data_IF_684955509020
#
_entry.id   IF_684955509020
#
_cell.length_a   1.000
_cell.length_b   1.000
_cell.length_c   1.000
_cell.angle_alpha   90.00
_cell.angle_beta   90.00
_cell.angle_gamma   90.00
#
_symmetry.space_group_name_H-M   'P 1'
#
loop_
_entity.id
_entity.type
_entity.pdbx_description
1 polymer ?
#
# COMPACT_ATOMS: atom_id res chain seq x y z
N UNK A 1 -16.28 -6.03 -25.59
CA UNK A 1 -14.68 -5.40 -25.62
C UNK A 1 -14.73 -3.60 -26.27
N UNK A 2 -15.09 -2.36 -25.32
CA UNK A 2 -15.02 -1.31 -25.85
C UNK A 2 -13.61 -0.36 -26.36
N UNK A 3 -13.24 -0.67 -27.45
CA UNK A 3 -11.93 0.16 -28.09
C UNK A 3 -11.89 1.46 -27.64
N UNK A 4 -11.21 2.18 -27.40
CA UNK A 4 -11.06 3.61 -27.47
C UNK A 4 -10.40 4.00 -27.57
N UNK A 5 -9.46 5.28 -28.80
CA UNK A 5 -8.43 5.47 -29.27
C UNK A 5 -8.17 6.19 -28.42
N UNK A 6 -7.57 6.49 -27.20
CA UNK A 6 -6.88 7.42 -26.30
C UNK A 6 -5.87 8.61 -26.96
N UNK A 7 -6.29 9.92 -27.05
CA UNK A 7 -5.17 10.94 -27.75
C UNK A 7 -4.10 10.93 -26.81
N UNK A 8 -2.84 10.86 -27.51
CA UNK A 8 -1.87 11.13 -26.37
C UNK A 8 -1.56 10.49 -25.28
N UNK A 9 -1.62 8.85 -25.38
CA UNK A 9 -1.36 7.57 -24.44
C UNK A 9 0.06 7.68 -23.92
N UNK A 10 0.86 8.21 -24.70
CA UNK A 10 2.82 7.98 -24.18
C UNK A 10 2.71 9.47 -23.50
N UNK A 11 2.16 10.57 -24.04
CA UNK A 11 2.13 11.69 -23.45
C UNK A 11 1.63 11.77 -21.76
N UNK A 12 0.63 11.04 -21.48
CA UNK A 12 -0.20 10.96 -20.31
C UNK A 12 0.76 10.83 -19.12
N UNK A 13 0.55 11.88 -18.27
CA UNK A 13 1.47 12.27 -16.38
C UNK A 13 0.47 10.62 -16.19
N UNK A 14 1.34 8.98 -15.76
CA UNK A 14 0.68 8.32 -14.88
C UNK A 14 0.20 8.95 -13.50
N UNK A 15 -1.66 8.93 -13.26
CA UNK A 15 -2.22 9.01 -11.83
C UNK A 15 -2.28 7.64 -11.29
N UNK A 16 -1.93 7.33 -10.02
CA UNK A 16 -1.88 6.40 -8.92
C UNK A 16 -2.57 7.05 -7.46
N UNK A 17 -2.70 6.02 -6.80
CA UNK A 17 -3.14 5.70 -5.32
C UNK A 17 -2.84 4.58 -5.02
N UNK A 18 -1.48 4.46 -3.80
CA UNK A 18 -1.23 3.97 -3.29
C UNK A 18 -1.76 3.65 -1.88
N UNK A 19 -2.05 2.88 -1.35
CA UNK A 19 -2.91 2.50 -0.15
C UNK A 19 -2.43 1.63 0.88
N UNK A 20 -1.46 2.14 1.77
CA UNK A 20 -0.99 1.09 2.74
C UNK A 20 -1.75 0.79 4.01
N UNK A 21 -0.90 -0.39 4.48
CA UNK A 21 -1.49 -0.69 6.58
C UNK A 21 -2.89 -1.70 5.94
N UNK A 22 -3.58 -1.69 5.07
CA UNK A 22 -5.17 -2.44 5.05
C UNK A 22 -5.07 -3.83 5.59
N UNK A 23 -5.65 -4.38 5.95
CA UNK A 23 -6.16 -5.53 6.42
C UNK A 23 -7.43 -6.05 6.66
N UNK A 24 -7.51 -7.63 6.87
CA UNK A 24 -8.44 -8.27 6.77
C UNK A 24 -9.24 -8.18 7.86
N UNK A 25 -10.33 -7.30 7.92
CA UNK A 25 -10.98 -6.88 9.16
C UNK A 25 -10.47 -6.18 10.59
N UNK A 26 -9.15 -6.59 10.54
CA UNK A 26 -8.80 -5.70 11.59
C UNK A 26 -8.14 -4.50 11.33
N UNK A 27 -7.78 -3.76 12.75
CA UNK A 27 -7.25 -2.40 12.44
C UNK A 27 -6.18 -2.76 13.13
N UNK A 28 -4.66 -2.92 12.07
CA UNK A 28 -3.86 -2.97 12.25
C UNK A 28 -3.15 -2.09 13.52
N UNK A 29 -3.77 -0.56 13.49
CA UNK A 29 -3.45 0.86 13.74
C UNK A 29 -3.06 0.78 15.36
N UNK A 30 -4.43 -0.25 15.77
CA UNK A 30 -4.49 -0.41 17.03
C UNK A 30 -3.77 -1.00 17.68
N UNK A 31 -3.61 -2.15 17.14
CA UNK A 31 -2.55 -3.44 17.99
C UNK A 31 -0.89 -2.67 17.57
N UNK A 32 -0.29 -2.24 16.49
CA UNK A 32 0.46 -1.24 16.62
C UNK A 32 1.22 -0.75 17.15
N UNK A 33 0.22 0.65 17.70
CA UNK A 33 0.14 1.43 18.93
C UNK A 33 0.49 1.13 20.09
N UNK A 34 -0.42 -0.09 20.36
CA UNK A 34 -0.47 -0.73 21.57
C UNK A 34 0.58 -1.57 22.31
N UNK A 35 1.06 -1.54 20.82
CA UNK A 35 2.67 -3.01 21.06
C UNK A 35 3.65 -1.98 21.02
N UNK A 36 3.79 -0.83 20.15
CA UNK A 36 4.80 0.27 19.97
C UNK A 36 4.89 1.10 21.07
N UNK A 37 4.32 1.32 22.00
CA UNK A 37 4.51 2.35 22.91
C UNK A 37 4.84 2.00 23.69
N UNK A 38 4.84 0.88 24.60
CA UNK A 38 5.96 0.78 25.17
C UNK A 38 7.64 0.21 24.97
N UNK A 39 7.71 0.07 23.77
CA UNK A 39 8.51 0.27 22.91
C UNK A 39 10.14 1.24 22.89
N UNK A 40 9.19 2.23 22.59
CA UNK A 40 9.63 3.91 22.22
C UNK A 40 9.25 4.75 23.57
N UNK A 41 8.20 4.57 24.34
CA UNK A 41 8.07 5.31 25.20
C UNK A 41 6.92 6.41 24.50
N UNK A 42 6.82 6.36 23.15
CA UNK A 42 5.21 6.91 22.96
C UNK A 42 3.98 7.04 23.56
N UNK A 43 3.15 8.01 23.76
CA UNK A 43 2.10 8.02 24.29
C UNK A 43 1.01 8.32 23.00
N UNK A 44 1.14 7.51 22.01
CA UNK A 44 -0.62 7.35 20.97
C UNK A 44 -1.85 6.68 21.04
N UNK A 45 -2.32 7.46 20.67
CA UNK A 45 -3.81 6.83 21.92
C UNK A 45 -4.55 5.86 20.71
N UNK A 46 -3.94 4.82 21.30
CA UNK A 46 -4.57 3.70 20.28
C UNK A 46 -5.74 3.07 20.78
N UNK A 47 -6.17 3.67 22.17
CA UNK A 47 -7.71 2.93 22.92
C UNK A 47 -8.70 3.91 21.81
N UNK A 48 -8.44 4.67 21.27
CA UNK A 48 -9.38 6.14 20.80
C UNK A 48 -9.87 5.45 19.48
N UNK A 49 -8.77 4.07 18.92
CA UNK A 49 -9.20 3.33 17.82
C UNK A 49 -9.56 1.99 17.45
N UNK A 50 -10.83 1.84 16.98
CA UNK A 50 -11.25 0.81 16.90
C UNK A 50 -10.49 -0.78 16.85
N UNK A 51 -10.68 -1.44 17.25
CA UNK A 51 -10.29 -3.04 16.73
C UNK A 51 -10.54 -3.37 15.25
N UNK A 52 -11.24 -3.08 15.10
CA UNK A 52 -11.55 -3.56 13.97
C UNK A 52 -12.13 -2.52 12.68
N UNK A 53 -11.68 -2.93 11.12
CA UNK A 53 -12.47 -1.98 10.54
C UNK A 53 -13.57 -2.30 9.37
N UNK A 54 -14.86 -2.15 9.24
CA UNK A 54 -16.04 -2.74 9.53
C UNK A 54 -15.81 -2.72 7.62
N UNK A 55 -16.57 -4.13 7.10
CA UNK A 55 -16.25 -4.76 5.43
C UNK A 55 -17.47 -3.39 4.92
N UNK A 56 -18.16 -3.02 5.35
CA UNK A 56 -18.96 -1.88 4.75
C UNK A 56 -18.15 -0.85 4.61
N UNK A 57 -17.29 -0.06 5.14
CA UNK A 57 -15.96 0.70 4.61
C UNK A 57 -15.64 0.23 3.50
N UNK A 58 -14.58 -0.64 3.43
CA UNK A 58 -13.87 -1.15 2.58
C UNK A 58 -14.89 -1.38 1.27
N UNK A 59 -16.15 -1.42 1.24
CA UNK A 59 -16.64 -1.95 0.32
C UNK A 59 -17.24 -0.62 -0.45
N UNK A 60 -17.76 0.44 0.58
CA UNK A 60 -18.47 1.66 -0.02
C UNK A 60 -16.95 1.99 -0.74
N UNK A 61 -15.52 2.27 0.15
CA UNK A 61 -14.50 2.89 -0.54
C UNK A 61 -14.45 2.19 -2.11
N UNK A 62 -14.10 1.11 -1.97
CA UNK A 62 -14.03 0.46 -3.12
C UNK A 62 -15.19 0.54 -4.86
N UNK A 63 -15.98 0.62 -4.19
CA UNK A 63 -17.27 0.90 -4.90
C UNK A 63 -17.45 2.34 -5.45
N UNK A 64 -16.96 3.63 -4.59
CA UNK A 64 -17.00 4.49 -5.06
C UNK A 64 -14.93 4.66 -5.60
N UNK A 65 -13.93 3.82 -5.61
CA UNK A 65 -13.27 4.21 -6.91
C UNK A 65 -13.49 3.80 -7.91
N UNK A 66 -13.72 2.43 -8.05
CA UNK A 66 -14.23 2.13 -9.18
C UNK A 66 -15.15 3.12 -10.26
N UNK A 67 -16.49 3.26 -9.69
CA UNK A 67 -17.27 5.13 -10.10
C UNK A 67 -16.50 5.93 -10.73
N UNK A 68 -15.48 6.06 -10.18
CA UNK A 68 -14.63 7.39 -10.19
C UNK A 68 -13.62 7.20 -10.87
N UNK A 69 -12.97 5.79 -11.47
CA UNK A 69 -11.84 5.69 -12.55
C UNK A 69 -10.65 5.98 -11.18
N UNK A 70 -10.45 5.90 -10.04
CA UNK A 70 -9.41 5.71 -8.98
C UNK A 70 -8.61 4.42 -9.36
N UNK A 71 -7.44 4.37 -9.45
CA UNK A 71 -6.80 2.99 -9.60
C UNK A 71 -5.29 3.19 -8.91
N UNK A 72 -4.82 2.13 -8.66
CA UNK A 72 -3.32 2.34 -8.40
C UNK A 72 -2.57 0.48 -7.67
N UNK A 73 -2.72 0.66 -6.43
CA UNK A 73 -1.87 -0.04 -5.57
C UNK A 73 -2.72 -0.19 -4.30
N UNK A 74 -2.52 -1.70 -3.58
CA UNK A 74 -3.64 -1.83 -2.39
C UNK A 74 -3.08 -2.47 -1.57
N UNK A 75 -2.44 -2.12 -0.53
CA UNK A 75 -1.77 -3.12 0.51
C UNK A 75 -3.00 -4.75 1.08
N UNK A 76 -2.32 -5.22 1.25
CA UNK A 76 -3.15 -6.37 2.45
C UNK A 76 -2.05 -7.14 3.10
N UNK A 77 -1.53 -7.00 4.57
CA UNK A 77 -0.75 -7.63 5.36
C UNK A 77 -1.38 -8.68 5.32
N UNK A 78 -0.59 -10.05 5.23
CA UNK A 78 -1.10 -11.34 4.95
C UNK A 78 -1.00 -12.22 6.58
N UNK A 79 -0.67 -11.35 7.73
CA UNK A 79 -0.51 -11.92 9.04
C UNK A 79 -0.69 -10.45 10.06
N UNK A 80 -2.01 -10.05 9.67
CA UNK A 80 -1.75 -8.77 10.41
C UNK A 80 -1.66 -8.41 12.40
N UNK A 81 -0.70 -8.07 12.62
CA UNK A 81 -0.29 -7.97 13.80
C UNK A 81 0.07 -9.10 14.20
N UNK A 82 0.61 -10.06 13.69
CA UNK A 82 0.77 -11.47 14.00
C UNK A 82 -0.32 -12.48 14.73
N UNK A 83 -1.29 -12.13 14.23
CA UNK A 83 -2.67 -12.59 15.15
C UNK A 83 -3.17 -14.01 13.98
N UNK A 84 -2.49 -14.24 12.85
CA UNK A 84 -2.63 -15.40 11.92
C UNK A 84 -2.85 -15.19 10.66
N UNK A 85 -2.49 -16.11 10.04
CA UNK A 85 -2.84 -15.90 8.48
C UNK A 85 -3.77 -15.85 7.94
N UNK A 86 -3.82 -14.86 6.80
CA UNK A 86 -5.48 -14.74 6.11
C UNK A 86 -6.13 -16.04 4.89
N UNK A 87 -4.54 -16.96 4.77
CA UNK A 87 -5.34 -17.81 4.49
C UNK A 87 -5.81 -19.09 5.19
N UNK A 88 -5.55 -19.22 6.23
CA UNK A 88 -5.79 -20.14 7.58
C UNK A 88 -7.02 -19.74 8.40
N UNK A 89 -7.58 -18.46 7.60
CA UNK A 89 -8.77 -17.87 8.90
C UNK A 89 -8.23 -17.67 10.45
N UNK A 90 -8.39 -15.91 10.34
CA UNK A 90 -7.78 -14.72 11.99
C UNK A 90 -9.08 -15.78 12.93
N UNK A 91 -8.33 -16.39 13.82
CA UNK A 91 -9.16 -16.66 15.24
C UNK A 91 -10.21 -15.80 15.58
N UNK A 92 -10.58 -14.30 15.27
CA UNK A 92 -11.15 -13.18 15.84
C UNK A 92 -12.83 -13.56 14.89
N UNK A 93 -12.05 -14.07 13.96
CA UNK A 93 -13.56 -13.70 13.11
C UNK A 93 -13.87 -15.59 12.55
N UNK A 94 -15.24 -15.10 12.38
CA UNK A 94 -16.01 -16.67 11.32
C UNK A 94 -15.39 -16.48 10.09
N UNK A 95 -14.71 -17.81 9.23
CA UNK A 95 -14.58 -18.09 8.14
C UNK A 95 -15.53 -17.51 7.14
N UNK A 96 -16.49 -17.53 7.15
CA UNK A 96 -17.90 -16.70 6.27
C UNK A 96 -17.65 -15.04 6.46
N UNK A 97 -17.47 -14.56 7.19
CA UNK A 97 -16.91 -13.22 7.70
C UNK A 97 -15.57 -12.73 6.69
N UNK A 98 -14.24 -13.80 7.41
CA UNK A 98 -13.15 -13.63 6.42
C UNK A 98 -13.34 -13.05 4.91
N UNK A 99 -14.20 -14.99 4.28
CA UNK A 99 -14.02 -15.33 3.12
C UNK A 99 -14.65 -13.98 2.34
N UNK A 100 -16.19 -13.57 2.82
CA UNK A 100 -16.81 -12.16 2.49
C UNK A 100 -16.02 -11.14 1.86
N UNK A 101 -15.56 -10.62 2.90
CA UNK A 101 -14.30 -9.41 3.14
C UNK A 101 -12.87 -9.87 1.96
N UNK A 102 -12.55 -11.32 1.73
CA UNK A 102 -11.86 -11.32 0.96
C UNK A 102 -12.41 -11.65 -0.56
N UNK A 103 -13.86 -11.99 -0.71
CA UNK A 103 -14.50 -11.88 -2.16
C UNK A 103 -14.54 -10.44 -2.47
N UNK A 104 -14.87 -9.67 -1.75
CA UNK A 104 -15.05 -8.09 -1.59
C UNK A 104 -13.80 -7.58 -2.44
N UNK A 105 -12.38 -7.79 -1.74
CA UNK A 105 -11.26 -7.27 -2.40
C UNK A 105 -11.04 -7.83 -3.74
N UNK A 106 -11.45 -9.60 -3.83
CA UNK A 106 -11.23 -9.77 -5.36
C UNK A 106 -12.34 -9.00 -6.42
N UNK A 107 -13.60 -8.87 -6.02
CA UNK A 107 -14.67 -8.39 -7.32
C UNK A 107 -14.50 -6.98 -7.04
N UNK A 108 -13.67 -6.37 -5.88
CA UNK A 108 -14.10 -4.67 -5.88
C UNK A 108 -12.98 -3.64 -6.08
N UNK A 109 -11.64 -4.32 -5.23
CA UNK A 109 -10.09 -3.74 -5.21
C UNK A 109 -9.49 -4.16 -6.07
N UNK A 110 -9.15 -5.26 -6.47
CA UNK A 110 -7.95 -6.13 -7.68
C UNK A 110 -8.69 -5.70 -9.02
N UNK A 111 -9.97 -5.17 -9.70
CA UNK A 111 -9.80 -4.58 -10.89
C UNK A 111 -9.53 -3.28 -10.81
N UNK A 112 -9.19 -2.52 -9.57
CA UNK A 112 -8.98 -1.22 -9.86
C UNK A 112 -7.47 -0.62 -9.45
N UNK A 113 -7.00 -1.96 -8.42
CA UNK A 113 -5.81 -1.80 -7.78
C UNK A 113 -4.68 -3.17 -7.43
N UNK A 114 -3.76 -2.84 -7.82
CA UNK A 114 -2.55 -4.08 -7.95
C UNK A 114 -2.38 -4.14 -6.51
N UNK A 115 -2.66 -5.79 -6.26
CA UNK A 115 -2.38 -6.47 -4.91
C UNK A 115 -0.63 -6.20 -4.16
N UNK A 116 -0.22 -5.91 -3.26
CA UNK A 116 0.91 -6.37 -2.64
C UNK A 116 0.74 -6.48 -1.02
N UNK A 117 1.53 -7.45 -0.66
CA UNK A 117 1.95 -7.72 0.29
C UNK A 117 2.71 -6.41 0.83
N UNK A 118 2.32 -6.18 2.34
CA UNK A 118 3.00 -5.05 3.21
C UNK A 118 3.72 -5.99 4.30
N UNK A 119 4.95 -6.47 3.79
CA UNK A 119 5.60 -7.70 4.44
C UNK A 119 4.79 -8.61 4.93
N UNK A 120 5.42 -9.53 5.88
CA UNK A 120 4.13 -10.46 6.74
C UNK A 120 3.14 -10.16 7.65
N UNK A 121 3.39 -9.20 8.82
CA UNK A 121 3.14 -9.01 9.88
C UNK A 121 3.32 -7.56 10.00
N UNK A 122 3.64 -6.78 9.72
CA UNK A 122 3.33 -5.11 9.56
C UNK A 122 3.78 -4.59 10.96
N UNK A 123 4.63 -5.59 11.93
CA UNK A 123 4.58 -5.53 13.28
C UNK A 123 6.13 -5.78 13.47
N UNK A 124 6.33 -6.89 14.42
CA UNK A 124 7.54 -8.02 14.43
C UNK A 124 7.68 -8.67 13.50
N UNK A 125 9.19 -9.19 13.37
CA UNK A 125 9.56 -9.99 12.19
C UNK A 125 9.74 -11.74 12.84
N UNK A 126 9.09 -12.19 11.92
CA UNK A 126 8.32 -13.93 12.05
C UNK A 126 8.94 -14.37 11.62
N UNK A 127 9.34 -15.95 12.08
CA UNK A 127 9.99 -16.87 11.08
C UNK A 127 9.07 -17.23 10.02
N UNK A 128 9.75 -17.16 8.44
CA UNK A 128 8.46 -17.41 7.52
C UNK A 128 7.96 -18.57 7.20
N UNK A 129 8.58 -19.61 7.99
CA UNK A 129 8.29 -20.86 7.99
C UNK A 129 6.92 -21.72 9.08
N UNK A 130 7.33 -20.95 10.55
CA UNK A 130 6.37 -21.05 11.45
C UNK A 130 5.37 -19.99 11.85
N UNK A 131 5.83 -19.15 11.33
CA UNK A 131 5.10 -17.93 11.29
C UNK A 131 4.68 -17.10 13.16
N UNK A 132 6.01 -17.48 13.73
CA UNK A 132 6.12 -17.27 15.19
C UNK A 132 7.05 -16.35 15.22
N UNK A 133 6.72 -14.96 15.87
CA UNK A 133 8.04 -13.72 16.56
C UNK A 133 9.11 -14.56 16.39
N UNK A 134 10.08 -13.95 16.15
CA UNK A 134 11.82 -13.92 16.05
C UNK A 134 11.64 -13.60 18.03
N UNK A 135 12.77 -14.33 18.36
CA UNK A 135 13.36 -14.55 20.06
C UNK A 135 13.85 -12.93 20.62
N UNK A 136 14.47 -12.87 19.00
CA UNK A 136 14.99 -11.28 18.76
C UNK A 136 13.81 -9.98 19.42
N UNK A 137 12.79 -10.22 19.02
CA UNK A 137 11.57 -9.10 19.00
C UNK A 137 11.67 -7.98 18.51
N UNK A 138 12.65 -8.37 16.93
CA UNK A 138 13.05 -7.08 16.08
C UNK A 138 11.81 -6.75 15.59
N UNK A 139 11.66 -5.53 14.58
CA UNK A 139 10.38 -4.92 14.11
C UNK A 139 10.64 -4.94 12.67
N UNK A 140 9.97 -5.55 11.79
CA UNK A 140 9.92 -5.04 10.32
C UNK A 140 10.31 -3.62 9.80
N UNK A 141 9.49 -2.88 10.77
CA UNK A 141 9.89 -1.29 9.83
C UNK A 141 11.07 -0.77 10.98
N UNK A 142 11.71 -1.04 12.00
CA UNK A 142 12.84 -0.59 12.37
C UNK A 142 13.84 -1.23 12.07
N UNK A 143 14.34 -2.71 12.62
CA UNK A 143 15.29 -2.82 12.53
C UNK A 143 15.26 -3.96 11.13
N UNK A 144 14.74 -3.96 10.63
CA UNK A 144 14.95 -4.14 8.98
C UNK A 144 14.70 -3.10 8.04
N UNK A 145 15.06 -1.84 8.45
CA UNK A 145 15.30 -1.34 7.60
C UNK A 145 16.32 -1.14 7.07
N UNK A 146 17.34 -2.08 7.79
CA UNK A 146 18.90 -2.65 7.34
C UNK A 146 18.67 -3.80 6.95
N UNK A 147 18.27 -4.52 5.93
CA UNK A 147 18.06 -6.01 5.67
C UNK A 147 19.17 -6.62 5.82
N UNK A 148 19.44 -7.99 6.41
CA UNK A 148 20.26 -8.61 6.48
C UNK A 148 20.53 -9.30 5.23
N UNK A 149 22.05 -8.80 4.61
CA UNK A 149 22.24 -8.76 2.57
C UNK A 149 23.35 -9.78 3.32
N UNK A 150 23.88 -10.20 4.02
CA UNK A 150 24.11 -11.63 4.53
C UNK A 150 23.85 -13.02 4.63
N UNK A 151 22.47 -12.80 4.75
CA UNK A 151 21.30 -13.79 4.74
C UNK A 151 19.93 -13.78 3.64
N UNK A 152 20.26 -13.83 2.37
CA UNK A 152 19.40 -13.65 0.88
C UNK A 152 18.34 -14.10 1.19
N UNK A 153 18.79 -15.37 1.16
CA UNK A 153 17.73 -16.78 1.19
C UNK A 153 16.51 -16.54 2.01
N UNK A 154 16.94 -16.09 3.33
CA UNK A 154 15.96 -15.65 4.66
C UNK A 154 15.10 -14.41 4.41
N UNK A 155 15.78 -13.77 3.56
CA UNK A 155 15.00 -12.46 3.05
C UNK A 155 13.64 -12.26 1.81
N UNK A 156 14.21 -13.58 0.87
CA UNK A 156 13.49 -13.68 0.19
C UNK A 156 12.78 -14.81 0.05
N UNK A 157 12.85 -15.53 1.14
CA UNK A 157 11.92 -16.91 1.65
C UNK A 157 10.78 -15.96 2.26
N UNK A 158 11.37 -14.79 3.07
CA UNK A 158 10.25 -13.81 3.98
C UNK A 158 9.08 -12.78 3.12
N UNK A 159 9.82 -12.86 1.80
CA UNK A 159 8.70 -11.93 0.68
C UNK A 159 7.97 -12.93 0.10
N UNK A 160 8.35 -14.00 -0.32
CA UNK A 160 7.96 -15.00 -1.06
C UNK A 160 6.67 -15.60 -0.33
N UNK A 161 6.89 -15.76 1.07
CA UNK A 161 5.54 -16.13 2.05
C UNK A 161 5.12 -15.14 1.98
N UNK A 162 5.52 -13.88 2.19
CA UNK A 162 4.72 -12.60 2.30
C UNK A 162 3.24 -12.85 1.21
N UNK A 163 4.06 -13.15 0.07
CA UNK A 163 3.14 -12.95 -1.41
C UNK A 163 2.94 -14.48 -1.56
N UNK A 164 2.75 -15.40 -1.44
CA UNK A 164 2.10 -16.92 -1.39
C UNK A 164 1.16 -17.02 -0.34
N UNK A 165 0.78 -15.96 0.73
CA UNK A 165 -0.81 -16.17 1.45
C UNK A 165 -1.50 -15.32 0.69
N UNK A 166 -0.93 -13.75 0.16
CA UNK A 166 -1.92 -13.56 -0.74
C UNK A 166 -2.10 -14.31 -1.91
N UNK A 167 -1.47 -14.81 -2.93
CA UNK A 167 -1.96 -15.51 -3.37
C UNK A 167 -2.72 -16.58 -3.19
N UNK A 168 -2.93 -17.26 -1.96
CA UNK A 168 -3.32 -18.60 -1.60
C UNK A 168 -4.73 -18.31 -1.30
N UNK A 169 -4.90 -16.90 -1.41
CA UNK A 169 -6.77 -15.72 -1.25
C UNK A 169 -7.08 -15.69 -2.57
N UNK A 170 -6.05 -15.96 -3.01
CA UNK A 170 -6.73 -15.53 -5.07
C UNK A 170 -6.70 -14.19 -5.12
N UNK A 171 -5.45 -13.27 -4.54
CA UNK A 171 -4.95 -12.26 -4.56
C UNK A 171 -3.85 -12.36 -4.61
N UNK A 172 -3.06 -12.59 -5.86
CA UNK A 172 -1.77 -12.85 -6.57
C UNK A 172 -0.78 -11.43 -6.47
N UNK A 173 -0.08 -11.35 -6.06
CA UNK A 173 1.05 -9.39 -5.57
C UNK A 173 1.15 -9.20 -7.25
N UNK A 174 1.42 -8.14 -7.94
CA UNK A 174 1.90 -7.48 -9.03
C UNK A 174 3.06 -6.99 -8.48
N UNK A 175 3.29 -6.60 -6.52
CA UNK A 175 4.45 -6.21 -6.36
C UNK A 175 5.14 -6.26 -4.27
N UNK A 176 5.40 -5.35 -4.31
CA UNK A 176 5.68 -5.36 -2.47
C UNK A 176 5.39 -4.09 -2.13
N UNK A 177 4.40 -4.30 -0.90
CA UNK A 177 4.78 -2.72 -0.11
C UNK A 177 5.72 -2.83 1.33
N UNK A 178 6.76 -2.27 1.60
CA UNK A 178 7.76 -1.81 2.37
C UNK A 178 6.68 -1.10 3.94
N UNK A 179 6.57 -2.24 4.88
CA UNK A 179 5.96 -1.51 5.81
C UNK A 179 6.90 -0.49 6.27
N UNK A 180 6.48 1.22 6.83
CA UNK A 180 7.32 1.83 7.41
C UNK A 180 8.85 1.99 6.97
N UNK A 181 10.03 1.29 7.70
CA UNK A 181 11.59 1.59 7.37
C UNK A 181 11.82 0.31 6.78
N UNK A 182 11.59 -0.67 6.46
CA UNK A 182 11.42 -1.80 6.01
C UNK A 182 12.93 -1.51 4.52
N UNK A 183 13.88 -2.23 3.90
CA UNK A 183 14.70 -2.01 3.29
C UNK A 183 14.99 -1.21 3.13
N UNK A 184 14.88 0.28 3.49
CA UNK A 184 15.18 1.29 3.27
C UNK A 184 16.64 1.92 3.23
N UNK A 185 17.47 1.32 4.46
CA UNK A 185 19.05 1.64 3.91
C UNK A 185 19.43 0.49 3.07
N UNK A 186 19.05 -0.29 2.29
CA UNK A 186 19.53 -1.93 1.94
C UNK A 186 19.11 -1.62 0.29
N UNK A 187 18.60 -0.64 -0.11
CA UNK A 187 17.51 -0.62 -1.33
C UNK A 187 17.95 -1.26 -2.86
N UNK A 188 19.04 -1.34 -3.06
CA UNK A 188 19.23 -2.15 -3.98
C UNK A 188 19.48 -3.98 -3.64
N UNK A 189 19.87 -4.15 -2.56
CA UNK A 189 19.51 -5.55 -1.77
C UNK A 189 17.94 -5.83 -1.77
N UNK A 190 17.42 -5.28 -1.46
CA UNK A 190 15.65 -5.15 -1.27
C UNK A 190 15.21 -5.30 -2.51
N UNK A 191 15.18 -4.37 -3.54
CA UNK A 191 14.77 -4.68 -4.99
C UNK A 191 15.40 -5.77 -5.73
N UNK A 192 16.59 -6.14 -5.16
CA UNK A 192 17.29 -7.95 -5.79
C UNK A 192 16.08 -9.02 -5.32
N UNK A 193 16.03 -9.16 -3.93
CA UNK A 193 15.36 -9.94 -3.10
C UNK A 193 13.43 -9.72 -3.38
N UNK A 194 13.10 -8.08 -3.44
CA UNK A 194 11.91 -8.50 -4.18
C UNK A 194 11.52 -9.02 -5.18
N UNK A 195 12.75 -8.90 -6.18
CA UNK A 195 12.49 -9.56 -7.27
C UNK A 195 12.57 -11.01 -7.52
N UNK A 196 13.28 -11.71 -7.24
CA UNK A 196 13.64 -12.65 -6.87
C UNK A 196 12.20 -13.33 -6.38
N UNK A 197 11.83 -13.33 -5.05
CA UNK A 197 10.58 -13.42 -4.08
C UNK A 197 9.30 -13.64 -5.29
N UNK A 198 8.63 -12.50 -5.52
CA UNK A 198 7.92 -11.96 -6.40
C UNK A 198 8.05 -12.73 -7.74
N UNK A 199 8.42 -13.04 -8.50
CA UNK A 199 8.59 -14.02 -9.70
C UNK A 199 8.83 -15.10 -9.11
N UNK A 200 9.21 -15.82 -8.05
CA UNK A 200 9.38 -17.27 -7.47
C UNK A 200 7.78 -17.48 -7.36
N UNK A 201 7.02 -16.77 -6.64
CA UNK A 201 5.66 -16.98 -6.41
C UNK A 201 4.19 -16.75 -7.35
N UNK A 202 4.51 -15.80 -8.77
CA UNK A 202 3.60 -15.15 -9.22
C UNK A 202 4.26 -15.59 -10.77
N UNK A 203 5.36 -15.21 -11.02
CA UNK A 203 6.00 -15.30 -12.33
C UNK A 203 5.95 -14.24 -13.24
N UNK A 204 5.33 -13.27 -12.29
CA UNK A 204 5.38 -11.78 -12.70
C UNK A 204 7.40 -11.55 -13.27
N UNK A 205 7.13 -11.29 -14.74
CA UNK A 205 8.49 -11.10 -14.85
C UNK A 205 9.21 -9.32 -14.67
N UNK A 206 8.31 -8.63 -14.56
CA UNK A 206 8.57 -7.00 -13.91
C UNK A 206 7.77 -6.86 -12.87
N UNK A 207 8.17 -6.78 -11.37
CA UNK A 207 7.67 -6.95 -10.34
C UNK A 207 7.88 -5.60 -10.14
N UNK A 208 7.38 -4.25 -8.75
CA UNK A 208 7.57 -3.49 -8.32
C UNK A 208 7.55 -3.79 -6.73
N UNK A 209 8.55 -2.38 -6.11
CA UNK A 209 8.11 -2.28 -4.81
C UNK A 209 7.81 -1.14 -4.72
N UNK A 210 6.94 -0.47 -3.56
CA UNK A 210 6.79 0.93 -3.21
C UNK A 210 7.96 0.93 -1.49
N UNK A 211 8.42 2.06 -1.45
CA UNK A 211 9.30 2.31 -0.12
C UNK A 211 9.96 3.85 -0.28
N UNK A 212 9.56 4.71 -1.01
CA UNK A 212 9.86 5.94 -1.28
C UNK A 212 9.07 6.95 -1.39
N UNK A 213 9.11 7.84 -0.82
CA UNK A 213 8.06 9.50 -1.03
C UNK A 213 8.84 10.43 -1.58
N UNK A 214 8.53 11.43 -2.69
CA UNK A 214 9.50 12.13 -2.97
C UNK A 214 8.67 13.67 -2.73
N UNK A 215 9.05 14.69 -2.22
CA UNK A 215 8.93 15.91 -2.06
C UNK A 215 8.98 16.73 -3.29
N UNK A 216 10.50 16.19 -4.38
CA UNK A 216 10.83 17.08 -5.65
C UNK A 216 10.43 16.38 -6.54
N UNK A 217 11.38 16.17 -7.51
CA UNK A 217 10.90 15.46 -8.66
C UNK A 217 10.70 14.18 -8.31
N UNK A 218 10.00 13.14 -9.58
CA UNK A 218 9.58 11.77 -9.26
C UNK A 218 10.20 10.78 -9.97
N UNK A 219 11.30 10.21 -9.59
CA UNK A 219 12.09 9.35 -10.80
C UNK A 219 11.60 8.39 -10.48
N UNK A 220 11.79 7.58 -11.69
CA UNK A 220 11.02 5.82 -12.14
C UNK A 220 11.97 4.84 -12.41
N UNK A 221 12.75 4.53 -11.17
CA UNK A 221 13.97 3.57 -11.33
C UNK A 221 13.58 2.57 -11.98
N UNK A 222 14.28 1.32 -12.23
CA UNK A 222 14.42 0.40 -12.64
C UNK A 222 15.50 -0.26 -12.72
N UNK A 223 15.54 -1.71 -11.74
CA UNK A 223 16.21 -2.41 -11.09
C UNK A 223 16.54 -3.64 -11.81
N UNK A 224 17.93 -4.07 -12.05
CA UNK A 224 18.03 -5.77 -12.75
C UNK A 224 17.39 -5.83 -13.67
N UNK A 225 17.55 -4.57 -14.97
CA UNK A 225 16.61 -5.08 -16.18
C UNK A 225 17.66 -5.53 -17.12
N UNK A 226 17.03 -6.93 -17.58
CA UNK A 226 17.45 -7.84 -18.73
C UNK A 226 17.08 -7.77 -19.44
N UNK A 227 16.96 -7.53 -20.81
CA UNK A 227 16.40 -7.08 -21.93
C UNK A 227 16.82 -9.10 -22.47
N UNK A 228 17.72 -9.76 -22.51
CA UNK A 228 17.75 -10.91 -22.97
C UNK A 228 16.24 -11.48 -22.37
N UNK A 229 15.97 -12.00 -21.04
CA UNK A 229 15.30 -12.55 -20.16
C UNK A 229 14.32 -11.58 -20.22
N UNK A 230 13.84 -10.83 -20.43
CA UNK A 230 12.73 -9.78 -20.30
C UNK A 230 12.10 -9.32 -19.04
N UNK A 231 13.36 -9.24 -18.29
CA UNK A 231 13.27 -9.51 -16.67
C UNK A 231 13.35 -7.93 -16.16
N UNK A 232 12.58 -7.22 -14.89
CA UNK A 232 13.10 -6.08 -14.54
C UNK A 232 12.45 -6.44 -12.97
N UNK A 233 12.59 -5.31 -12.11
CA UNK A 233 12.32 -4.83 -11.09
C UNK A 233 12.04 -3.06 -11.02
N UNK A 234 10.59 -2.81 -11.04
CA UNK A 234 10.19 -1.50 -10.97
C UNK A 234 10.24 -0.73 -9.28
N UNK A 235 10.33 0.24 -9.33
CA UNK A 235 10.20 1.01 -7.98
C UNK A 235 8.89 2.30 -8.02
N UNK A 236 7.94 2.08 -7.83
CA UNK A 236 6.96 3.19 -7.81
C UNK A 236 7.36 4.08 -6.31
N UNK A 237 7.44 5.28 -6.82
CA UNK A 237 7.74 6.77 -5.55
C UNK A 237 6.22 7.35 -5.36
N UNK A 238 5.91 7.90 -3.86
CA UNK A 238 4.61 8.51 -4.23
C UNK A 238 5.30 9.49 -4.26
N UNK A 239 4.07 10.93 -4.98
CA UNK A 239 4.57 11.85 -4.63
C UNK A 239 4.07 12.99 -3.95
N UNK A 240 3.46 12.83 -2.71
CA UNK A 240 2.69 13.28 -2.03
C UNK A 240 2.80 12.72 -0.69
N UNK A 241 2.76 13.06 0.84
CA UNK A 241 2.89 13.15 1.90
C UNK A 241 1.13 12.32 1.88
N UNK A 242 0.99 11.56 3.23
CA UNK A 242 0.01 11.32 3.41
C UNK A 242 -1.16 12.36 4.24
N UNK A 243 -1.69 13.24 3.30
CA UNK A 243 -2.50 14.37 4.23
C UNK A 243 -4.15 14.17 4.31
N UNK A 244 -4.28 12.68 4.26
CA UNK A 244 -5.60 12.49 4.51
C UNK A 244 -5.88 12.02 5.85
N UNK A 245 -5.26 12.14 6.82
CA UNK A 245 -5.32 11.53 8.71
C UNK A 245 -3.89 10.62 8.69
N UNK A 246 -3.38 10.88 8.04
CA UNK A 246 -2.08 9.96 8.46
C UNK A 246 -2.17 8.11 8.67
N UNK A 247 -1.11 7.63 8.92
CA UNK A 247 -1.42 6.10 9.29
C UNK A 247 -2.37 5.95 10.88
N UNK A 248 -2.08 7.10 11.95
CA UNK A 248 -2.58 7.34 12.97
C UNK A 248 -4.31 7.29 12.70
N UNK A 249 -5.00 8.08 11.91
CA UNK A 249 -6.31 8.61 11.63
C UNK A 249 -7.03 9.66 12.30
N UNK A 250 -6.03 10.57 13.06
CA UNK A 250 -6.55 11.66 13.62
C UNK A 250 -5.41 12.73 13.41
N UNK A 251 -4.53 12.68 12.32
CA UNK A 251 -3.89 13.51 11.52
C UNK A 251 -4.65 14.31 11.08
N UNK A 252 -3.75 15.14 9.85
CA UNK A 252 -4.36 16.65 9.44
C UNK A 252 -4.71 16.07 8.28
N UNK A 253 -5.61 16.59 7.42
CA UNK A 253 -6.08 16.52 6.29
C UNK A 253 -6.90 18.15 5.60
N UNK A 254 -5.74 17.87 4.47
CA UNK A 254 -5.76 19.13 3.71
C UNK A 254 -5.75 18.64 1.99
N UNK A 255 -7.16 18.97 1.51
CA UNK A 255 -7.25 18.88 0.08
C UNK A 255 -6.08 20.35 -0.55
N UNK A 256 -5.86 21.03 -0.38
CA UNK A 256 -4.77 22.26 -0.53
C UNK A 256 -3.42 21.49 -0.76
N UNK A 257 -2.99 20.86 -0.03
CA UNK A 257 -1.69 20.10 -0.30
C UNK A 257 -1.84 19.68 -1.45
N UNK A 258 -2.68 19.10 -1.55
CA UNK A 258 -2.80 17.75 -3.31
C UNK A 258 -3.01 18.87 -3.87
N UNK A 259 -4.20 19.75 -4.12
CA UNK A 259 -4.69 20.47 -4.94
C UNK A 259 -5.16 21.97 -4.83
N UNK A 260 -4.72 22.87 -4.79
CA UNK A 260 -5.99 24.22 -4.45
C UNK A 260 -6.80 23.61 -5.38
N UNK A 261 -8.05 25.13 -4.68
CA UNK A 261 -9.50 25.37 -5.36
C UNK A 261 -9.37 25.95 -6.70
N UNK A 262 -8.41 26.66 -7.04
CA UNK A 262 -8.06 27.38 -8.27
C UNK A 262 -7.25 26.85 -9.18
N UNK A 263 -7.16 25.52 -8.97
CA UNK A 263 -6.25 23.84 -9.36
C UNK A 263 -4.83 24.65 -9.88
N UNK A 264 -4.02 25.49 -9.28
CA UNK A 264 -2.64 25.89 -9.42
C UNK A 264 -1.88 25.64 -8.82
N UNK A 265 -2.72 25.52 -7.29
CA UNK A 265 -1.41 25.18 -6.77
C UNK A 265 -1.35 23.75 -5.38
N UNK A 266 -1.03 23.76 -4.76
CA UNK A 266 -0.74 22.28 -3.84
C UNK A 266 0.42 21.42 -4.66
N UNK A 267 0.58 20.07 -4.35
CA UNK A 267 1.96 19.07 -4.97
C UNK A 267 1.15 18.55 -6.56
N UNK A 268 0.01 17.95 -6.27
CA UNK A 268 -0.19 16.91 -7.71
C UNK A 268 -0.11 18.03 -9.09
N UNK A 269 -0.63 19.41 -8.91
CA UNK A 269 -0.82 20.25 -10.29
C UNK A 269 1.03 20.71 -10.75
N UNK A 270 1.65 20.81 -9.86
CA UNK A 270 3.47 21.03 -10.12
C UNK A 270 4.12 19.61 -10.75
N UNK A 271 3.70 18.48 -9.96
CA UNK A 271 4.15 16.92 -10.55
C UNK A 271 3.62 17.02 -11.98
N UNK A 272 2.32 16.91 -11.87
CA UNK A 272 1.17 16.95 -13.64
C UNK A 272 2.34 17.88 -14.44
N UNK A 273 2.39 19.17 -14.42
CA UNK A 273 3.29 19.86 -15.11
C UNK A 273 4.50 19.80 -15.56
N UNK A 274 5.07 18.78 -14.34
CA UNK A 274 6.68 18.56 -14.97
C UNK A 274 6.85 17.34 -15.82
N UNK A 275 5.29 16.62 -15.88
CA UNK A 275 5.72 15.29 -16.76
C UNK A 275 6.18 14.09 -15.96
N UNK A 276 6.21 14.64 -14.50
CA UNK A 276 6.42 13.12 -12.87
C UNK A 276 4.91 12.22 -12.89
N UNK A 277 5.28 11.04 -12.64
CA UNK A 277 4.31 10.13 -12.44
C UNK A 277 3.89 10.96 -10.76
N UNK A 278 2.24 10.86 -11.21
CA UNK A 278 1.46 11.88 -9.69
C UNK A 278 0.60 10.41 -9.15
N UNK A 279 2.20 9.89 -8.24
CA UNK A 279 1.38 9.05 -7.31
C UNK A 279 1.17 9.15 -6.01
N UNK A 280 -0.64 9.24 -5.21
CA UNK A 280 -0.40 9.50 -4.26
C UNK A 280 -0.57 8.83 -3.25
N UNK A 281 0.10 9.12 -2.06
CA UNK A 281 0.16 7.79 -0.55
C UNK A 281 -0.65 8.16 -0.17
N UNK A 282 -1.35 7.28 0.40
CA UNK A 282 -2.25 6.87 2.18
C UNK A 282 -2.70 5.83 2.58
N UNK A 283 -2.53 6.10 3.87
CA UNK A 283 -2.97 4.77 4.94
C UNK A 283 -4.16 4.72 5.35
N UNK A 284 -4.63 3.45 5.00
CA UNK A 284 -5.91 2.55 5.59
C UNK A 284 -6.55 3.35 6.47
N UNK A 285 -6.11 3.38 7.96
CA UNK A 285 -6.71 4.15 8.53
C UNK A 285 -6.76 5.65 8.87
N UNK A 286 -6.11 6.39 7.64
CA UNK A 286 -5.83 7.55 7.90
C UNK A 286 -7.39 8.21 6.85
N UNK A 287 -7.91 7.35 5.82
CA UNK A 287 -9.17 7.12 5.15
C UNK A 287 -10.25 7.11 5.76
N UNK A 288 -10.07 6.31 6.92
CA UNK A 288 -11.07 5.74 7.59
C UNK A 288 -11.50 7.03 8.54
N UNK A 289 -10.22 7.64 9.33
CA UNK A 289 -10.18 8.09 10.44
C UNK A 289 -10.86 7.67 11.81
N UNK A 290 -10.93 8.31 13.25
CA UNK A 290 -10.73 7.69 14.43
C UNK A 290 -12.28 6.45 14.48
N UNK A 291 -13.07 6.84 13.56
CA UNK A 291 -14.71 5.93 13.76
C UNK A 291 -15.25 5.65 12.28
N UNK A 292 -15.87 4.66 12.28
CA UNK A 292 -16.95 4.94 10.90
C UNK A 292 -17.25 5.94 10.72
N UNK A 293 -18.12 7.14 11.34
CA UNK A 293 -18.39 8.41 11.18
C UNK A 293 -17.26 9.49 10.77
N UNK A 294 -15.83 9.77 11.35
CA UNK A 294 -15.34 10.46 10.51
C UNK A 294 -15.21 10.60 9.33
N UNK A 295 -14.38 9.78 8.41
CA UNK A 295 -14.36 9.57 7.00
C UNK A 295 -13.73 11.14 6.28
N UNK A 296 -12.93 11.68 7.08
CA UNK A 296 -12.36 13.11 7.29
C UNK A 296 -11.53 12.83 5.96
N UNK A 297 -10.89 11.88 6.23
CA UNK A 297 -9.68 11.20 5.00
C UNK A 297 -10.14 10.92 3.51
N UNK A 298 -10.92 10.25 3.71
CA UNK A 298 -11.54 9.61 2.55
C UNK A 298 -12.95 10.83 2.12
N UNK A 299 -13.24 11.55 2.51
CA UNK A 299 -13.94 13.33 1.90
C UNK A 299 -12.89 13.95 1.65
N UNK A 300 -11.73 13.71 1.85
CA UNK A 300 -10.65 14.61 1.24
C UNK A 300 -10.34 13.70 0.22
N UNK A 301 -10.03 12.82 0.09
CA UNK A 301 -9.64 12.39 -1.26
C UNK A 301 -10.89 12.49 -2.34
N UNK A 302 -11.86 12.24 -1.43
CA UNK A 302 -13.21 12.51 -3.02
C UNK A 302 -13.22 14.00 -3.71
N UNK A 303 -12.66 14.94 -2.63
CA UNK A 303 -12.39 16.67 -2.64
C UNK A 303 -11.10 16.63 -4.02
N UNK A 304 -10.52 15.59 -3.38
CA UNK A 304 -8.95 15.64 -4.09
C UNK A 304 -9.37 15.34 -5.87
N UNK A 305 -9.93 13.81 -6.30
CA UNK A 305 -10.32 13.69 -7.06
C UNK A 305 -11.23 13.90 -8.06
N UNK A 306 -12.50 15.01 -7.36
CA UNK A 306 -13.44 16.11 -7.78
C UNK A 306 -11.84 17.05 -8.34
N UNK A 307 -10.96 17.75 -7.74
CA UNK A 307 -10.41 18.71 -8.31
C UNK A 307 -9.60 18.44 -9.45
N UNK A 308 -8.97 17.14 -9.24
CA UNK A 308 -7.94 16.56 -10.34
C UNK A 308 -8.65 16.09 -11.93
N UNK A 309 -10.03 15.79 -12.01
CA UNK A 309 -11.36 16.02 -12.80
C UNK A 309 -11.34 17.51 -13.60
N UNK A 310 -11.54 18.33 -13.10
CA UNK A 310 -11.86 19.89 -13.12
C UNK A 310 -10.33 20.55 -14.10
N UNK A 311 -9.62 19.99 -13.29
CA UNK A 311 -7.84 20.16 -14.07
C UNK A 311 -7.30 19.46 -15.20
N UNK A 312 -7.73 18.34 -15.60
CA UNK A 312 -8.08 17.41 -16.22
C UNK A 312 -9.47 17.09 -17.20
N UNK A 313 -10.08 17.82 -17.53
CA UNK A 313 -11.56 17.43 -17.83
C UNK A 313 -12.10 16.72 -18.87
N UNK A 314 -10.79 16.11 -19.69
CA UNK A 314 -10.94 15.61 -21.09
C UNK A 314 -10.00 14.34 -20.82
N UNK A 315 -9.15 13.98 -19.90
CA UNK A 315 -7.99 13.38 -19.59
C UNK A 315 -6.92 13.28 -20.70
N UNK A 316 -6.13 14.17 -21.42
CA UNK A 316 -5.87 14.55 -22.23
C UNK A 316 -3.91 14.45 -21.60
N UNK A 317 -3.88 15.41 -20.33
CA UNK A 317 -3.11 15.18 -19.62
C UNK A 317 -2.77 13.96 -18.31
N UNK A 318 -3.55 13.39 -17.66
CA UNK A 318 -3.28 12.66 -16.81
C UNK A 318 -4.39 11.55 -16.85
#
# INVERSE_FOLDING_TARGET
MKVEIVRHALDRVPLSLIIDDSTVLINLNYFWMRDRNPVDGGNRRWEDVPVVHPESFTREFAEWCLENGVRGKFSLVPCPAALGRIDEGLPLFSRAQQESWLKMCRELIAPAFDITPEMITHTVVVDPKSLKPLESGIWEQYEWSELPVDQEDLVVEYIATACRILANVGLPPEGVTSPGGFGGRTLEFYAKVTGIAVREVTGNPTPYFFKRVSDEAVETPVWFADRESGTAVGEIIAATGDWTGSWTGYGEVSVDKYITSDLQGGRLPAVINAGDPAVLCSHWQGFYGLHNDDRRGFNTLKAVVRRLKQLDPKGERT
#
